data_IF_390934316399
#
_entry.id   IF_390934316399
#
_cell.length_a   1.000
_cell.length_b   1.000
_cell.length_c   1.000
_cell.angle_alpha   90.00
_cell.angle_beta   90.00
_cell.angle_gamma   90.00
#
_symmetry.space_group_name_H-M   'P 1'
#
loop_
_entity.id
_entity.type
_entity.pdbx_description
1 polymer ?
#
# COMPACT_ATOMS: atom_id res chain seq x y z
N UNK A 1 -82.70 4.73 -55.70
CA UNK A 1 -82.01 4.17 -54.91
C UNK A 1 -80.82 3.17 -55.49
N UNK A 2 -79.56 3.48 -54.99
CA UNK A 2 -78.18 2.70 -55.08
C UNK A 2 -78.05 0.82 -55.65
N UNK A 3 -77.15 1.25 -56.69
CA UNK A 3 -75.74 0.02 -56.68
C UNK A 3 -74.78 0.55 -57.40
N UNK A 4 -73.49 0.72 -57.41
CA UNK A 4 -72.24 0.72 -57.95
C UNK A 4 -71.38 0.08 -57.37
N UNK A 5 -70.31 -0.24 -57.94
CA UNK A 5 -69.71 -1.44 -58.33
C UNK A 5 -69.08 -2.49 -57.68
N UNK A 6 -68.74 -3.51 -58.64
CA UNK A 6 -67.71 -4.59 -58.28
C UNK A 6 -66.29 -3.83 -57.70
N UNK A 7 -65.23 -4.14 -56.75
CA UNK A 7 -63.99 -3.85 -56.72
C UNK A 7 -63.28 -5.28 -55.68
N UNK A 8 -63.53 -6.43 -55.82
CA UNK A 8 -62.61 -7.15 -55.31
C UNK A 8 -61.09 -7.41 -56.17
N UNK A 9 -60.41 -6.43 -55.67
CA UNK A 9 -59.02 -6.06 -56.17
C UNK A 9 -58.36 -6.60 -55.37
N UNK A 10 -57.38 -7.46 -55.23
CA UNK A 10 -56.02 -7.99 -55.04
C UNK A 10 -55.44 -7.01 -54.06
N UNK A 11 -55.46 -8.24 -52.99
CA UNK A 11 -54.69 -8.01 -51.37
C UNK A 11 -53.96 -9.15 -51.29
N UNK A 12 -53.80 -10.56 -51.78
CA UNK A 12 -53.34 -11.78 -51.28
C UNK A 12 -52.47 -12.15 -51.51
N UNK A 13 -51.26 -11.31 -52.69
CA UNK A 13 -50.50 -11.92 -53.10
C UNK A 13 -48.51 -10.44 -52.42
N UNK A 14 -48.61 -10.56 -51.37
CA UNK A 14 -47.47 -9.39 -51.16
C UNK A 14 -46.79 -9.88 -49.83
N UNK A 15 -47.14 -11.20 -48.71
CA UNK A 15 -46.27 -11.45 -47.37
C UNK A 15 -45.48 -12.21 -47.16
N UNK A 16 -44.30 -13.30 -47.85
CA UNK A 16 -43.65 -13.98 -47.46
C UNK A 16 -42.34 -13.46 -47.76
N UNK A 17 -41.77 -12.19 -48.48
CA UNK A 17 -40.87 -11.58 -48.92
C UNK A 17 -40.20 -10.59 -47.22
N UNK A 18 -40.99 -9.53 -47.11
CA UNK A 18 -40.61 -8.90 -45.94
C UNK A 18 -40.72 -9.77 -44.43
N UNK A 19 -41.06 -10.96 -44.51
CA UNK A 19 -40.97 -11.78 -43.18
C UNK A 19 -39.28 -12.30 -43.00
N UNK A 20 -38.71 -12.61 -43.72
CA UNK A 20 -37.31 -13.49 -44.46
C UNK A 20 -36.21 -12.35 -43.95
N UNK A 21 -36.26 -11.24 -44.31
CA UNK A 21 -35.24 -9.91 -44.01
C UNK A 21 -35.51 -9.82 -43.03
N UNK A 22 -36.43 -9.20 -42.48
CA UNK A 22 -36.88 -9.32 -40.86
C UNK A 22 -36.03 -10.30 -40.01
N UNK A 23 -36.55 -11.50 -40.24
CA UNK A 23 -35.82 -12.63 -39.55
C UNK A 23 -34.15 -12.67 -39.41
N UNK A 24 -34.22 -12.35 -40.88
CA UNK A 24 -32.08 -12.25 -40.87
C UNK A 24 -31.77 -10.83 -40.25
N UNK A 25 -32.45 -10.12 -40.69
CA UNK A 25 -31.58 -8.78 -39.75
C UNK A 25 -31.92 -9.46 -38.20
N UNK A 26 -32.99 -9.44 -37.69
CA UNK A 26 -32.70 -9.52 -36.43
C UNK A 26 -31.66 -10.90 -35.39
N UNK A 27 -31.17 -11.82 -36.58
CA UNK A 27 -30.11 -12.91 -36.36
C UNK A 27 -28.92 -12.15 -36.63
N UNK A 28 -28.46 -11.14 -37.27
CA UNK A 28 -27.53 -9.98 -37.36
C UNK A 28 -27.46 -9.42 -36.18
N UNK A 29 -28.47 -8.37 -35.86
CA UNK A 29 -28.46 -7.78 -34.86
C UNK A 29 -27.87 -8.69 -33.21
N UNK A 30 -28.36 -9.95 -33.43
CA UNK A 30 -28.47 -10.68 -31.88
C UNK A 30 -26.36 -11.34 -32.16
N UNK A 31 -26.27 -11.39 -33.36
CA UNK A 31 -24.88 -11.71 -33.50
C UNK A 31 -23.53 -10.37 -32.97
N UNK A 32 -24.20 -9.49 -33.85
CA UNK A 32 -23.91 -7.93 -33.13
C UNK A 32 -23.88 -7.56 -32.20
N UNK A 33 -24.90 -7.68 -31.09
CA UNK A 33 -25.00 -7.71 -29.71
C UNK A 33 -23.80 -8.29 -29.04
N UNK A 34 -23.61 -10.13 -29.33
CA UNK A 34 -22.78 -10.91 -28.84
C UNK A 34 -21.56 -10.27 -29.21
N UNK A 35 -20.96 -10.07 -30.03
CA UNK A 35 -19.66 -9.52 -30.21
C UNK A 35 -19.48 -8.42 -29.55
N UNK A 36 -20.35 -7.05 -29.07
CA UNK A 36 -20.51 -5.83 -28.59
C UNK A 36 -20.02 -6.60 -26.93
N UNK A 37 -20.71 -7.53 -26.73
CA UNK A 37 -20.65 -7.70 -25.39
C UNK A 37 -18.90 -8.13 -24.94
N UNK A 38 -18.82 -8.88 -25.74
CA UNK A 38 -17.33 -9.60 -26.18
C UNK A 38 -16.38 -8.51 -26.05
N UNK A 39 -16.24 -7.72 -26.93
CA UNK A 39 -15.31 -6.46 -27.37
C UNK A 39 -14.98 -5.82 -25.84
N UNK A 40 -16.42 -5.33 -25.19
CA UNK A 40 -16.27 -4.42 -23.87
C UNK A 40 -15.68 -4.95 -23.05
N UNK A 41 -16.10 -6.37 -22.53
CA UNK A 41 -15.25 -7.03 -21.75
C UNK A 41 -13.52 -7.13 -21.81
N UNK A 42 -12.88 -7.27 -23.33
CA UNK A 42 -12.09 -7.66 -23.32
C UNK A 42 -11.01 -5.81 -23.56
N UNK A 43 -12.43 -5.19 -23.75
CA UNK A 43 -11.48 -3.34 -23.51
C UNK A 43 -11.60 -3.06 -22.02
N UNK A 44 -12.67 -3.74 -20.90
CA UNK A 44 -11.97 -3.46 -19.17
C UNK A 44 -11.27 -4.51 -18.89
N UNK A 45 -10.75 -5.47 -19.54
CA UNK A 45 -9.34 -6.34 -19.27
C UNK A 45 -8.05 -5.38 -19.67
N UNK A 46 -7.91 -5.18 -20.78
CA UNK A 46 -6.74 -4.21 -21.04
C UNK A 46 -6.70 -2.83 -20.03
N UNK A 47 -7.66 -2.22 -20.11
CA UNK A 47 -8.18 -1.01 -19.14
C UNK A 47 -7.52 -1.51 -17.56
N UNK A 48 -7.88 -2.10 -16.92
CA UNK A 48 -7.47 -3.02 -16.03
C UNK A 48 -5.53 -3.45 -15.98
N UNK A 49 -5.13 -4.31 -17.15
CA UNK A 49 -3.67 -4.29 -17.45
C UNK A 49 -2.84 -2.60 -17.64
N UNK A 50 -3.24 -1.87 -18.18
CA UNK A 50 -2.87 -0.51 -18.30
C UNK A 50 -2.91 0.21 -17.22
N UNK A 51 -3.33 -0.13 -16.05
CA UNK A 51 -3.51 0.74 -15.22
C UNK A 51 -2.35 0.09 -14.08
N UNK A 52 -2.47 -1.77 -13.43
CA UNK A 52 -1.50 -1.81 -13.30
C UNK A 52 0.12 -1.97 -13.78
N UNK A 53 0.19 -1.19 -14.79
CA UNK A 53 1.26 -0.50 -15.59
C UNK A 53 1.74 0.80 -15.40
N UNK A 54 0.72 1.05 -15.39
CA UNK A 54 0.78 2.95 -14.74
C UNK A 54 1.34 2.88 -13.15
N UNK A 55 0.63 1.86 -12.56
CA UNK A 55 0.73 1.61 -10.70
C UNK A 55 2.46 0.97 -10.87
N UNK A 56 2.92 0.20 -11.30
CA UNK A 56 4.25 -0.38 -11.48
C UNK A 56 4.99 0.47 -11.91
N UNK A 57 4.56 1.32 -12.42
CA UNK A 57 5.61 2.22 -12.91
C UNK A 57 6.09 3.36 -12.50
N UNK A 58 5.16 4.30 -11.62
CA UNK A 58 4.84 4.94 -9.89
C UNK A 58 5.82 4.42 -9.09
N UNK A 59 5.74 2.85 -8.60
CA UNK A 59 6.30 1.90 -7.67
C UNK A 59 7.66 2.27 -8.36
N UNK A 60 7.79 1.53 -8.89
CA UNK A 60 9.66 1.97 -9.84
C UNK A 60 10.39 3.00 -9.35
N UNK A 61 9.60 4.49 -9.62
CA UNK A 61 9.88 5.41 -9.19
C UNK A 61 10.37 5.71 -7.84
N UNK A 62 9.33 5.45 -6.96
CA UNK A 62 9.79 5.39 -5.41
C UNK A 62 10.58 4.68 -5.01
N UNK A 63 11.01 3.51 -5.65
CA UNK A 63 12.05 2.89 -4.96
C UNK A 63 12.98 3.48 -5.46
N UNK A 64 13.31 4.14 -6.36
CA UNK A 64 14.83 4.78 -7.53
C UNK A 64 14.98 6.15 -6.15
N UNK A 65 13.49 6.78 -5.78
CA UNK A 65 14.01 7.91 -4.55
C UNK A 65 14.46 6.82 -3.29
N UNK A 66 13.63 6.22 -2.95
CA UNK A 66 14.46 5.61 -1.55
C UNK A 66 15.58 4.93 -1.06
N UNK A 67 15.66 4.59 -2.73
CA UNK A 67 17.56 3.93 -2.83
C UNK A 67 18.58 5.23 -3.10
N UNK A 68 18.11 6.71 -2.72
CA UNK A 68 18.61 7.81 -3.26
C UNK A 68 19.10 8.37 -1.58
N UNK A 69 17.75 8.07 -1.04
CA UNK A 69 17.73 9.04 0.85
C UNK A 69 18.42 7.70 1.05
N UNK A 70 17.95 6.63 1.19
CA UNK A 70 19.29 5.57 1.98
C UNK A 70 21.23 6.05 1.48
N UNK A 71 21.02 6.60 0.58
CA UNK A 71 22.60 6.75 0.34
C UNK A 71 22.53 8.17 0.80
N UNK A 72 21.94 9.18 1.01
CA UNK A 72 21.98 10.37 1.78
C UNK A 72 22.13 10.18 2.64
N UNK A 73 21.36 9.45 3.59
CA UNK A 73 21.43 8.98 5.02
C UNK A 73 22.65 7.83 5.33
N UNK A 74 23.36 7.44 4.78
CA UNK A 74 24.90 6.63 5.11
C UNK A 74 25.65 7.20 4.79
N UNK A 75 25.69 8.36 3.58
CA UNK A 75 27.01 9.23 4.05
C UNK A 75 26.86 10.27 4.83
N UNK A 76 25.69 10.58 5.36
CA UNK A 76 25.49 11.83 6.63
C UNK A 76 26.13 10.92 7.97
N UNK A 77 25.81 9.81 7.43
CA UNK A 77 26.41 9.00 9.55
C UNK A 77 27.94 8.65 8.85
N UNK A 78 28.43 8.23 8.61
CA UNK A 78 29.65 8.35 7.86
C UNK A 78 30.45 9.66 8.46
N UNK A 79 30.12 10.84 7.74
CA UNK A 79 30.08 12.13 8.41
C UNK A 79 30.22 12.24 9.79
N UNK A 80 29.32 12.07 10.33
CA UNK A 80 29.05 12.08 11.72
C UNK A 80 29.83 11.02 12.64
N UNK A 81 30.14 9.77 12.31
CA UNK A 81 31.24 9.01 12.57
C UNK A 81 32.59 9.70 12.93
N UNK A 82 33.29 10.34 11.62
CA UNK A 82 34.47 11.11 11.63
C UNK A 82 34.26 12.28 12.35
N UNK A 83 33.37 12.89 12.83
CA UNK A 83 33.58 14.30 13.62
C UNK A 83 33.34 13.36 14.79
N UNK A 84 32.65 12.74 15.32
CA UNK A 84 33.16 12.24 16.47
C UNK A 84 34.30 11.62 17.13
N UNK A 85 34.81 10.54 16.04
CA UNK A 85 36.45 10.27 16.05
C UNK A 85 37.42 11.21 15.93
N UNK A 86 36.95 12.47 15.44
CA UNK A 86 37.83 13.94 15.70
C UNK A 86 37.93 14.54 16.35
N UNK A 87 36.61 14.88 17.43
CA UNK A 87 36.83 15.31 18.65
C UNK A 87 37.32 14.42 19.51
N UNK A 88 37.11 13.29 19.54
CA UNK A 88 38.39 11.89 20.40
C UNK A 88 39.46 12.29 20.27
N UNK A 89 40.28 13.12 19.40
CA UNK A 89 41.55 13.03 19.36
C UNK A 89 42.09 14.18 19.75
N UNK A 90 41.21 14.81 19.87
CA UNK A 90 42.08 15.98 20.44
C UNK A 90 41.18 16.58 21.85
N UNK A 91 41.93 16.22 22.80
CA UNK A 91 41.63 16.77 24.34
C UNK A 91 41.70 18.07 24.52
N UNK A 92 40.92 19.07 24.34
CA UNK A 92 40.41 20.15 25.36
C UNK A 92 40.73 20.54 26.19
N UNK A 93 41.86 21.04 27.07
CA UNK A 93 42.28 20.84 28.56
C UNK A 93 41.13 21.23 29.78
N UNK A 94 39.45 21.84 29.14
CA UNK A 94 38.94 22.52 30.30
C UNK A 94 37.69 22.00 29.79
N UNK A 95 37.10 20.87 29.25
CA UNK A 95 36.52 20.38 28.72
C UNK A 95 36.69 18.76 29.43
N UNK A 96 35.95 18.65 30.79
CA UNK A 96 35.68 17.67 31.44
C UNK A 96 35.00 15.97 30.42
N UNK A 97 35.98 15.73 29.74
CA UNK A 97 34.94 14.81 28.83
C UNK A 97 34.91 13.92 29.72
N UNK A 98 33.17 13.64 30.27
CA UNK A 98 32.45 12.20 30.81
C UNK A 98 32.68 11.53 29.80
N UNK A 99 33.44 10.78 30.60
CA UNK A 99 34.27 9.03 29.38
C UNK A 99 33.00 8.66 29.19
N UNK A 100 33.15 8.53 27.73
CA UNK A 100 32.07 7.73 26.76
C UNK A 100 31.24 6.79 27.43
N UNK A 101 29.78 7.70 27.92
CA UNK A 101 29.00 7.02 28.95
C UNK A 101 28.99 5.78 28.03
N UNK A 102 28.96 4.71 28.87
CA UNK A 102 29.51 3.29 28.44
C UNK A 102 27.97 2.86 27.72
N UNK A 103 27.67 2.70 26.61
CA UNK A 103 26.16 2.09 25.59
C UNK A 103 25.48 1.16 26.39
N UNK A 104 24.12 1.54 27.13
CA UNK A 104 23.45 0.55 27.65
C UNK A 104 23.94 -0.66 27.22
N UNK A 105 23.70 -1.66 27.99
CA UNK A 105 23.85 -3.43 27.44
C UNK A 105 22.86 -3.90 27.13
N UNK A 106 21.85 -3.44 27.63
CA UNK A 106 20.30 -4.33 27.47
C UNK A 106 19.31 -2.65 26.89
N UNK A 107 18.61 -3.79 26.02
CA UNK A 107 17.14 -3.03 25.82
C UNK A 107 16.09 -3.64 26.00
N UNK A 108 14.98 -3.27 27.14
CA UNK A 108 14.03 -4.10 26.88
C UNK A 108 12.66 -3.29 26.01
N UNK A 109 11.55 -4.82 25.67
CA UNK A 109 10.41 -4.14 25.15
C UNK A 109 9.02 -4.67 25.82
N UNK A 110 8.47 -3.93 25.83
CA UNK A 110 6.81 -4.43 26.15
C UNK A 110 5.52 -3.64 25.80
N UNK A 111 4.84 -4.71 25.04
CA UNK A 111 3.46 -4.59 24.49
C UNK A 111 1.86 -4.34 25.51
N UNK A 112 1.21 -2.97 25.94
CA UNK A 112 0.64 -3.27 26.73
C UNK A 112 -0.99 -2.96 25.60
N UNK A 113 -2.42 -3.15 25.51
CA UNK A 113 -2.87 -3.17 25.31
C UNK A 113 -3.37 -1.13 25.41
N UNK A 114 -3.32 -0.86 26.63
CA UNK A 114 -3.81 0.36 27.03
C UNK A 114 -2.43 1.85 26.67
N UNK A 115 -1.18 1.29 27.31
CA UNK A 115 -0.25 1.71 27.27
C UNK A 115 0.88 1.32 25.81
N UNK A 116 0.30 0.63 24.98
CA UNK A 116 0.79 0.36 23.40
C UNK A 116 2.48 -0.01 23.90
N UNK A 117 3.02 0.03 22.35
CA UNK A 117 4.28 -0.38 22.41
C UNK A 117 5.16 0.67 23.44
N UNK A 118 6.17 0.04 24.31
CA UNK A 118 6.99 0.75 25.13
C UNK A 118 8.19 -0.36 25.54
N UNK A 119 9.66 0.76 24.95
CA UNK A 119 11.07 0.40 25.03
C UNK A 119 11.74 0.80 26.24
N UNK A 120 12.54 0.75 26.42
CA UNK A 120 13.89 0.98 27.46
C UNK A 120 15.02 0.33 27.39
N UNK A 121 15.95 1.03 27.88
CA UNK A 121 17.65 0.96 28.08
C UNK A 121 18.01 0.88 29.07
N UNK A 122 19.52 0.22 29.45
CA UNK A 122 20.08 0.21 30.66
C UNK A 122 21.04 -0.40 30.51
N UNK A 123 22.36 0.09 31.58
CA UNK A 123 23.37 -0.75 31.69
C UNK A 123 23.28 -2.25 32.15
N UNK A 124 22.11 -2.83 33.50
CA UNK A 124 21.77 -3.69 33.43
C UNK A 124 20.32 -4.10 33.09
N UNK A 125 20.19 -5.31 32.78
CA UNK A 125 18.80 -5.94 32.33
C UNK A 125 17.43 -5.13 33.53
N UNK A 126 17.95 -5.32 35.09
CA UNK A 126 17.19 -4.71 35.93
C UNK A 126 16.78 -3.28 35.78
N UNK A 127 17.54 -2.58 35.53
CA UNK A 127 17.52 -1.08 35.08
C UNK A 127 16.62 -0.74 34.00
N UNK A 128 17.28 -1.45 32.91
CA UNK A 128 16.20 -1.19 31.54
C UNK A 128 14.59 -1.73 31.95
N UNK A 129 14.38 -3.00 32.76
CA UNK A 129 13.12 -3.51 33.04
C UNK A 129 12.39 -2.25 34.02
N UNK A 130 12.79 -1.88 34.84
CA UNK A 130 12.81 -0.89 35.95
C UNK A 130 12.26 0.23 35.11
N UNK A 131 12.74 0.75 34.03
CA UNK A 131 12.63 2.26 33.40
C UNK A 131 11.62 1.89 32.67
N UNK A 132 11.34 0.58 32.23
CA UNK A 132 9.70 0.29 30.86
C UNK A 132 8.56 0.15 31.89
N UNK A 133 8.98 -0.79 33.12
CA UNK A 133 7.51 -0.60 33.99
C UNK A 133 7.43 1.25 34.53
N UNK A 134 8.04 2.05 34.53
CA UNK A 134 7.66 3.01 35.09
C UNK A 134 7.09 3.55 33.85
N UNK A 135 7.49 3.73 32.60
CA UNK A 135 7.26 4.44 31.75
C UNK A 135 5.85 3.60 31.62
N UNK A 136 5.67 2.72 31.56
CA UNK A 136 4.09 1.59 31.38
C UNK A 136 3.10 1.75 32.33
N UNK A 137 3.43 2.71 33.93
CA UNK A 137 2.78 2.98 34.89
C UNK A 137 2.46 4.48 34.48
N UNK A 138 3.45 5.43 34.12
CA UNK A 138 3.21 6.81 33.67
C UNK A 138 2.21 6.84 32.89
N UNK A 139 1.94 5.56 31.15
CA UNK A 139 1.06 5.56 30.59
C UNK A 139 -0.16 5.16 30.53
N UNK A 140 -0.89 4.30 31.84
CA UNK A 140 -1.68 4.01 32.41
C UNK A 140 -2.04 2.45 32.15
N UNK A 141 -0.67 1.62 31.38
CA UNK A 141 -0.81 0.33 31.36
C UNK A 141 -1.17 -0.41 32.48
N UNK A 142 -1.03 -1.90 32.38
CA UNK A 142 -0.81 -3.04 32.89
C UNK A 142 0.14 -3.42 33.12
N UNK A 143 1.33 -2.88 33.96
CA UNK A 143 2.66 -3.35 33.52
C UNK A 143 2.84 -4.69 34.66
N UNK A 144 3.26 -5.67 33.76
CA UNK A 144 3.79 -6.88 34.35
C UNK A 144 5.08 -7.45 33.56
N UNK A 145 5.89 -7.77 34.77
CA UNK A 145 7.05 -7.91 34.70
C UNK A 145 7.41 -9.40 33.35
N UNK A 146 6.76 -10.30 33.67
CA UNK A 146 5.96 -11.52 32.75
C UNK A 146 6.14 -11.26 31.02
N UNK A 147 6.01 -9.83 30.65
CA UNK A 147 5.41 -9.40 29.54
C UNK A 147 6.46 -8.51 29.09
N UNK A 148 7.68 -8.81 29.49
CA UNK A 148 8.68 -7.92 29.37
C UNK A 148 9.65 -8.69 28.55
N UNK A 149 10.16 -8.32 27.65
CA UNK A 149 11.25 -8.92 26.50
C UNK A 149 12.61 -8.21 26.45
N UNK A 150 13.36 -8.99 26.88
CA UNK A 150 14.81 -8.13 27.48
C UNK A 150 15.76 -8.63 26.28
N UNK A 151 16.73 -7.98 26.05
CA UNK A 151 17.78 -8.31 24.80
C UNK A 151 19.32 -7.91 25.41
N UNK A 152 20.17 -8.03 25.31
CA UNK A 152 21.79 -7.74 25.34
C UNK A 152 22.04 -7.12 23.85
N UNK A 153 22.31 -5.63 24.11
CA UNK A 153 22.08 -4.95 22.74
C UNK A 153 23.68 -4.64 22.33
#
# INVERSE_FOLDING_TARGET
MRSLPLLISLALFSTPLLAHDNHRTAEDIHEIKREVVKLRKEVHALKDENQEAAEMRKLKKEVVRLRKDIRSMQDLILDLQALVEAQSKNPHPDVVLQPVKERPRWACYMKDVRAGGMHSKGFSEVEAKGKLLETCSTRGGVCFENRITCSAE
#
